data_IF_125262779210
#
_entry.id   IF_125262779210
#
_cell.length_a   1.000
_cell.length_b   1.000
_cell.length_c   1.000
_cell.angle_alpha   90.00
_cell.angle_beta   90.00
_cell.angle_gamma   90.00
#
_symmetry.space_group_name_H-M   'P 1'
#
loop_
_entity.id
_entity.type
_entity.pdbx_description
1 polymer ?
#
# COMPACT_ATOMS: atom_id res chain seq x y z
N UNK A 1 -7.04 -4.24 25.02
CA UNK A 1 -7.57 -3.53 25.11
C UNK A 1 -6.66 -2.23 25.02
N UNK A 2 -6.70 -1.48 24.61
CA UNK A 2 -6.30 0.29 24.94
C UNK A 2 -6.50 1.10 23.53
N UNK A 3 -6.76 0.39 22.44
CA UNK A 3 -7.30 1.50 21.35
C UNK A 3 -9.19 1.27 21.12
N UNK A 4 -9.60 2.11 22.10
CA UNK A 4 -10.83 2.13 22.30
C UNK A 4 -11.39 2.79 21.35
N UNK A 5 -12.54 2.27 20.86
CA UNK A 5 -13.16 2.40 19.33
C UNK A 5 -14.27 3.62 19.09
N UNK A 6 -13.71 4.58 19.96
CA UNK A 6 -14.76 5.77 20.42
C UNK A 6 -14.39 7.34 19.90
N UNK A 7 -12.90 7.57 19.85
CA UNK A 7 -12.23 8.88 19.29
C UNK A 7 -11.31 9.07 18.45
N UNK A 8 -11.24 8.91 17.39
CA UNK A 8 -10.21 9.48 16.24
C UNK A 8 -10.24 11.07 15.93
N UNK A 9 -9.50 11.34 17.18
CA UNK A 9 -9.80 12.58 17.82
C UNK A 9 -9.29 13.72 17.02
N UNK A 10 -8.82 13.28 15.69
CA UNK A 10 -8.60 14.30 14.20
C UNK A 10 -9.60 13.25 13.38
N UNK A 11 -10.30 13.98 12.27
CA UNK A 11 -10.58 13.89 11.15
C UNK A 11 -9.34 13.19 10.15
N UNK A 12 -9.98 12.36 9.23
CA UNK A 12 -8.35 11.47 8.39
C UNK A 12 -8.26 12.38 7.20
N UNK A 13 -9.51 13.56 6.90
CA UNK A 13 -9.60 15.10 6.10
C UNK A 13 -8.21 15.97 6.90
N UNK A 14 -8.06 15.82 8.05
CA UNK A 14 -7.16 16.75 8.86
C UNK A 14 -5.93 16.12 8.93
N UNK A 15 -5.56 14.83 9.17
CA UNK A 15 -4.67 14.43 9.17
C UNK A 15 -3.84 14.39 7.60
N UNK A 16 -4.33 14.35 6.68
CA UNK A 16 -3.95 13.92 5.13
C UNK A 16 -3.63 15.59 4.74
N UNK A 17 -4.46 17.07 5.42
CA UNK A 17 -3.80 17.86 5.12
C UNK A 17 -2.61 18.42 5.97
N UNK A 18 -2.09 18.01 7.00
CA UNK A 18 -0.91 17.94 7.82
C UNK A 18 0.65 17.02 7.27
N UNK A 19 -0.06 15.67 6.83
CA UNK A 19 0.95 14.80 5.83
C UNK A 19 1.41 15.88 4.84
N UNK A 20 0.67 16.36 3.78
CA UNK A 20 0.95 17.04 2.45
C UNK A 20 1.50 18.39 3.12
N UNK A 21 1.42 19.29 3.99
CA UNK A 21 1.65 20.75 4.22
C UNK A 21 3.43 20.15 4.71
N UNK A 22 3.26 19.18 5.89
CA UNK A 22 4.98 18.50 6.16
C UNK A 22 5.60 18.88 4.93
N UNK A 23 4.53 17.68 4.19
CA UNK A 23 5.63 17.21 2.77
C UNK A 23 6.15 18.46 2.21
N UNK A 24 5.71 19.59 1.99
CA UNK A 24 6.15 20.39 1.69
C UNK A 24 6.65 21.11 2.14
N UNK A 25 6.79 21.32 2.99
CA UNK A 25 7.72 22.25 4.21
C UNK A 25 8.67 21.43 3.84
N UNK A 26 9.09 20.27 4.18
CA UNK A 26 10.43 19.63 4.54
C UNK A 26 11.15 19.18 2.68
N UNK A 27 10.12 18.97 1.69
CA UNK A 27 11.14 19.06 0.48
C UNK A 27 11.99 20.87 0.43
N UNK A 28 10.77 21.93 1.02
CA UNK A 28 11.52 22.98 0.96
C UNK A 28 12.45 23.45 1.25
N UNK A 29 12.56 22.54 2.73
CA UNK A 29 13.44 22.70 3.92
C UNK A 29 14.89 22.11 3.40
N UNK A 30 14.48 20.59 2.76
CA UNK A 30 15.56 20.08 1.94
C UNK A 30 16.11 20.94 0.85
N UNK A 31 15.55 21.21 0.24
CA UNK A 31 16.38 22.32 -0.60
C UNK A 31 17.02 23.47 -0.42
N UNK A 32 17.38 23.96 0.57
CA UNK A 32 17.75 24.97 1.65
C UNK A 32 19.00 24.45 2.14
N UNK A 33 18.34 23.57 2.99
CA UNK A 33 19.78 22.79 3.91
C UNK A 33 20.31 21.61 3.95
N UNK A 34 19.88 21.33 2.68
CA UNK A 34 21.15 20.33 2.39
C UNK A 34 22.32 19.99 2.35
N UNK A 35 22.82 21.52 2.09
CA UNK A 35 24.57 21.62 2.22
C UNK A 35 25.19 22.13 3.66
N UNK A 36 24.35 22.32 4.82
CA UNK A 36 24.61 22.92 5.62
C UNK A 36 24.86 21.75 6.61
N UNK A 37 25.95 22.03 7.43
CA UNK A 37 26.52 20.92 8.29
C UNK A 37 26.72 21.89 9.78
N UNK A 38 26.62 20.69 10.99
CA UNK A 38 26.86 21.49 12.36
C UNK A 38 27.76 20.87 12.76
N UNK A 39 28.86 21.03 13.77
CA UNK A 39 29.51 20.47 14.29
C UNK A 39 29.11 19.55 15.53
N UNK A 40 28.83 18.48 15.55
CA UNK A 40 28.67 17.48 16.95
C UNK A 40 29.93 16.61 16.94
N UNK A 41 29.87 16.12 18.40
CA UNK A 41 31.22 15.50 19.00
C UNK A 41 32.51 15.82 17.90
N UNK A 42 32.32 17.35 17.95
CA UNK A 42 33.96 17.37 17.52
C UNK A 42 34.17 17.28 15.32
N UNK A 43 33.15 16.56 14.77
CA UNK A 43 33.21 16.46 13.57
C UNK A 43 31.87 17.12 12.63
N UNK A 44 31.99 17.44 11.67
CA UNK A 44 30.97 18.48 10.93
C UNK A 44 29.39 17.01 10.28
N UNK A 45 28.99 17.19 10.82
CA UNK A 45 27.26 16.44 10.35
C UNK A 45 26.04 16.90 9.66
N UNK A 46 25.37 16.80 8.45
CA UNK A 46 24.47 17.11 8.36
C UNK A 46 22.96 16.99 8.93
N UNK A 47 22.69 17.76 10.11
CA UNK A 47 21.86 17.51 10.97
C UNK A 47 20.74 17.84 10.78
N UNK A 48 20.51 18.86 9.42
CA UNK A 48 19.07 18.84 8.94
C UNK A 48 18.50 18.17 8.20
N UNK A 49 19.65 17.97 7.56
CA UNK A 49 19.02 16.39 7.16
C UNK A 49 18.77 15.08 7.17
N UNK A 50 19.70 14.71 8.20
CA UNK A 50 18.72 13.74 9.13
C UNK A 50 17.68 13.90 9.38
N UNK A 51 17.19 15.19 10.64
CA UNK A 51 16.05 15.62 10.88
C UNK A 51 14.93 15.77 10.06
N UNK A 52 15.16 16.27 9.04
CA UNK A 52 14.41 16.40 7.81
C UNK A 52 13.87 15.47 7.02
N UNK A 53 14.64 14.16 6.55
CA UNK A 53 14.83 12.72 6.21
C UNK A 53 13.73 12.15 7.38
N UNK A 54 14.04 12.27 8.40
CA UNK A 54 13.30 11.55 9.37
C UNK A 54 12.00 12.21 9.36
N UNK A 55 11.55 13.71 9.52
CA UNK A 55 10.19 13.81 9.01
C UNK A 55 9.77 13.63 7.51
N UNK A 56 10.20 13.31 6.58
CA UNK A 56 9.88 12.75 5.00
C UNK A 56 9.40 11.41 5.45
N UNK A 57 10.66 10.62 6.37
CA UNK A 57 9.71 9.23 6.53
C UNK A 57 8.75 8.99 7.15
N UNK A 58 8.24 10.01 7.94
CA UNK A 58 6.96 9.92 8.78
C UNK A 58 5.86 10.72 7.42
N UNK A 59 5.85 11.13 6.60
CA UNK A 59 5.16 11.51 5.81
C UNK A 59 4.67 10.18 4.89
N UNK A 60 5.74 9.33 4.78
CA UNK A 60 6.07 8.73 3.57
C UNK A 60 5.01 7.26 4.01
N UNK A 61 5.30 7.05 5.47
CA UNK A 61 4.84 5.87 6.29
C UNK A 61 3.47 6.03 6.92
N UNK A 62 2.91 7.36 7.43
CA UNK A 62 1.80 7.38 7.61
C UNK A 62 0.65 7.64 6.46
N UNK A 63 1.25 8.93 5.29
CA UNK A 63 0.67 8.45 4.40
C UNK A 63 -0.89 6.92 3.39
N UNK A 64 0.52 5.36 3.35
CA UNK A 64 -0.64 4.62 3.25
C UNK A 64 -1.48 4.12 4.29
N UNK A 65 -1.34 4.58 5.66
CA UNK A 65 -1.97 4.36 6.70
C UNK A 65 -3.32 5.65 6.57
N UNK A 66 -2.98 6.71 6.03
CA UNK A 66 -4.63 7.47 6.01
C UNK A 66 -5.24 7.66 4.38
N UNK A 67 -4.08 7.43 3.47
CA UNK A 67 -4.99 8.42 2.26
C UNK A 67 -5.70 6.83 1.76
N UNK A 68 -5.37 5.59 1.98
CA UNK A 68 -6.25 4.56 1.44
C UNK A 68 -7.34 4.49 2.08
N UNK A 69 -7.50 4.30 3.51
CA UNK A 69 -8.76 4.69 4.30
C UNK A 69 -9.67 5.77 3.95
N UNK A 70 -9.09 7.23 3.14
CA UNK A 70 -9.97 8.39 2.90
C UNK A 70 -10.91 8.06 1.41
N UNK A 71 -10.10 7.27 1.00
CA UNK A 71 -10.23 7.33 -0.75
C UNK A 71 -11.46 5.50 -0.62
N UNK A 72 -11.17 4.82 0.65
CA UNK A 72 -12.06 3.93 0.87
C UNK A 72 -13.85 4.05 0.54
N UNK A 73 -13.96 5.62 0.89
CA UNK A 73 -15.42 5.92 1.19
C UNK A 73 -15.62 6.71 -0.53
N UNK A 74 -14.81 6.51 -1.24
CA UNK A 74 -15.44 6.58 -2.65
C UNK A 74 -15.15 5.43 -3.35
N UNK A 75 -15.72 5.33 -4.71
CA UNK A 75 -15.60 4.14 -5.88
C UNK A 75 -14.56 3.77 -5.64
N UNK A 76 -14.14 2.42 -6.00
CA UNK A 76 -13.05 1.63 -6.44
C UNK A 76 -12.24 2.05 -7.38
N UNK A 77 -12.18 3.03 -7.81
CA UNK A 77 -11.79 3.10 -9.20
C UNK A 77 -10.47 4.91 -8.26
N UNK A 78 -11.21 5.19 -7.42
CA UNK A 78 -10.27 6.18 -6.66
C UNK A 78 -8.93 5.17 -6.02
N UNK A 79 -8.96 4.00 -5.54
CA UNK A 79 -8.31 3.38 -4.54
C UNK A 79 -7.15 3.08 -6.01
N UNK A 80 -7.57 2.48 -7.32
CA UNK A 80 -6.51 2.10 -8.37
C UNK A 80 -5.84 3.43 -8.93
N UNK A 81 -6.36 4.48 -9.01
CA UNK A 81 -6.21 5.54 -9.15
C UNK A 81 -5.00 6.20 -8.00
N UNK A 82 -5.04 6.38 -6.39
CA UNK A 82 -4.02 6.66 -5.59
C UNK A 82 -3.41 5.64 -5.70
N UNK A 83 -3.30 4.22 -5.98
CA UNK A 83 -2.06 3.36 -6.35
C UNK A 83 -1.60 3.07 -7.03
N UNK A 84 -1.81 3.80 -8.28
CA UNK A 84 -0.91 4.21 -9.26
C UNK A 84 -0.11 5.42 -9.69
N UNK A 85 -0.79 6.75 -8.79
CA UNK A 85 -0.07 8.24 -8.11
C UNK A 85 0.79 7.49 -7.22
N UNK A 86 0.87 6.63 -6.67
CA UNK A 86 1.38 5.93 -5.60
C UNK A 86 3.54 5.53 -6.58
N UNK A 87 2.90 4.61 -7.80
CA UNK A 87 3.68 3.74 -8.88
C UNK A 87 4.46 5.08 -9.75
N UNK A 88 3.88 6.05 -10.20
CA UNK A 88 4.04 7.35 -11.03
C UNK A 88 5.13 8.42 -10.14
N UNK A 89 4.92 8.41 -8.93
CA UNK A 89 6.19 9.16 -8.05
C UNK A 89 7.20 8.86 -8.32
N UNK A 90 7.29 7.08 -8.07
CA UNK A 90 8.49 6.31 -8.65
C UNK A 90 9.24 6.80 -9.88
N UNK A 91 8.22 6.62 -11.18
CA UNK A 91 8.42 7.21 -12.24
C UNK A 91 9.27 8.09 -12.63
N UNK A 92 8.57 9.29 -11.61
CA UNK A 92 9.15 10.29 -12.33
C UNK A 92 10.39 10.72 -11.75
N UNK A 93 10.80 9.86 -10.01
CA UNK A 93 12.32 10.07 -9.82
C UNK A 93 12.86 9.11 -10.81
N UNK A 94 12.63 8.38 -11.46
CA UNK A 94 13.45 7.64 -12.69
C UNK A 94 13.73 8.75 -13.43
N UNK A 95 12.42 9.18 -14.47
CA UNK A 95 13.20 10.40 -15.00
C UNK A 95 13.96 11.32 -14.90
N UNK A 96 13.74 11.58 -13.43
CA UNK A 96 14.88 12.63 -12.61
C UNK A 96 16.22 12.53 -13.10
N UNK A 97 16.32 10.67 -12.96
CA UNK A 97 17.66 10.16 -12.64
C UNK A 97 18.68 10.07 -13.90
N UNK A 98 17.59 9.50 -14.88
CA UNK A 98 18.15 9.53 -16.39
C UNK A 98 18.39 11.29 -16.72
N UNK A 99 18.03 12.07 -16.42
CA UNK A 99 17.71 13.42 -16.78
C UNK A 99 19.41 14.01 -15.66
N UNK A 100 19.64 13.59 -14.70
CA UNK A 100 20.76 13.76 -13.70
C UNK A 100 22.07 13.55 -14.66
N UNK A 101 21.59 12.38 -15.20
CA UNK A 101 23.05 11.20 -15.87
C UNK A 101 24.19 10.59 -15.08
N UNK A 102 23.88 9.85 -14.17
CA UNK A 102 24.65 9.29 -13.51
C UNK A 102 25.61 9.18 -13.89
N UNK A 103 27.17 9.45 -14.09
CA UNK A 103 28.37 9.42 -15.00
C UNK A 103 29.21 10.61 -15.48
N UNK A 104 27.97 11.70 -15.34
CA UNK A 104 28.43 12.85 -16.84
C UNK A 104 28.38 14.36 -15.51
N UNK A 105 28.26 15.52 -16.38
CA UNK A 105 28.49 16.34 -15.77
C UNK A 105 26.72 16.76 -14.59
N UNK A 106 26.57 16.97 -13.35
CA UNK A 106 25.51 17.22 -12.94
C UNK A 106 24.27 17.85 -13.42
N UNK A 107 23.26 17.65 -13.97
CA UNK A 107 22.27 18.01 -14.44
C UNK A 107 21.70 19.09 -14.38
N UNK A 108 21.43 19.19 -12.76
CA UNK A 108 20.78 19.83 -11.86
C UNK A 108 21.33 19.71 -10.50
N UNK A 109 21.10 20.69 -9.97
CA UNK A 109 21.91 20.80 -8.18
C UNK A 109 20.77 19.97 -7.40
N UNK A 110 21.12 19.41 -6.35
CA UNK A 110 20.45 18.98 -5.10
C UNK A 110 19.22 19.49 -4.70
N UNK A 111 19.72 20.90 -4.67
CA UNK A 111 18.42 21.87 -4.56
C UNK A 111 16.87 22.02 -5.35
N UNK A 112 17.36 21.71 -6.51
CA UNK A 112 16.39 21.61 -7.81
C UNK A 112 15.67 20.40 -7.86
N UNK A 113 16.76 19.69 -7.36
CA UNK A 113 16.02 18.00 -7.27
C UNK A 113 14.82 17.90 -5.34
N UNK A 114 15.28 18.70 -4.91
CA UNK A 114 13.95 18.84 -3.54
C UNK A 114 13.21 20.04 -3.84
N UNK A 115 13.03 20.78 -4.80
CA UNK A 115 12.25 21.58 -5.55
C UNK A 115 11.18 20.97 -6.43
N UNK A 116 11.87 20.02 -7.37
CA UNK A 116 10.60 19.23 -7.70
C UNK A 116 9.74 18.37 -7.33
N UNK A 117 10.74 17.58 -6.01
CA UNK A 117 9.63 16.93 -5.27
C UNK A 117 8.46 17.86 -3.94
N UNK A 118 9.08 19.20 -4.00
CA UNK A 118 8.10 19.85 -3.59
C UNK A 118 6.74 20.37 -4.54
N UNK A 119 7.32 20.51 -6.04
CA UNK A 119 5.74 20.97 -6.72
C UNK A 119 5.44 19.61 -6.61
N UNK A 120 5.74 18.46 -7.11
CA UNK A 120 4.84 17.35 -7.17
C UNK A 120 4.01 17.37 -5.58
N UNK A 121 4.50 17.73 -4.09
CA UNK A 121 3.86 17.79 -3.09
C UNK A 121 2.56 18.36 -3.15
N UNK A 122 2.81 19.71 -4.10
CA UNK A 122 1.67 20.56 -4.16
C UNK A 122 0.76 20.26 -4.46
N UNK A 123 0.77 19.67 -6.17
CA UNK A 123 0.41 19.08 -7.12
C UNK A 123 -0.83 18.00 -6.35
N UNK A 124 -0.20 17.16 -5.09
CA UNK A 124 -0.94 16.28 -4.30
C UNK A 124 -1.94 17.20 -3.77
N UNK A 125 -1.40 18.25 -3.16
CA UNK A 125 -2.51 19.43 -1.96
C UNK A 125 -3.67 19.47 -3.07
N UNK A 126 -3.09 20.50 -4.24
CA UNK A 126 -4.16 20.63 -4.84
C UNK A 126 -5.45 19.92 -5.07
N UNK A 127 -4.49 18.16 -5.68
CA UNK A 127 -5.37 17.30 -6.05
C UNK A 127 -6.31 16.71 -4.62
N UNK A 128 -6.00 16.63 -3.17
CA UNK A 128 -6.73 16.94 -2.14
C UNK A 128 -7.96 17.95 -1.73
N UNK A 129 -7.18 19.13 -2.32
CA UNK A 129 -8.45 20.11 -2.27
C UNK A 129 -9.63 20.09 -3.21
N UNK A 130 -9.25 19.50 -4.36
CA UNK A 130 -10.30 19.00 -5.31
C UNK A 130 -11.09 18.08 -4.84
N UNK A 131 -10.28 17.05 -4.24
CA UNK A 131 -11.50 15.47 -3.39
C UNK A 131 -12.25 16.45 -2.12
N UNK A 132 -11.62 17.30 -1.43
CA UNK A 132 -12.91 17.91 -0.56
C UNK A 132 -13.57 18.50 -1.21
N UNK A 133 -13.69 19.36 -1.60
CA UNK A 133 -14.34 20.83 -1.80
C UNK A 133 -15.15 20.75 -3.69
N UNK A 134 -14.76 19.52 -4.31
CA UNK A 134 -15.16 19.89 -5.62
C UNK A 134 -16.42 19.25 -5.64
N UNK A 135 -17.44 19.83 -6.32
CA UNK A 135 -18.95 19.03 -6.18
C UNK A 135 -18.90 17.96 -6.71
N UNK A 136 -18.36 17.47 -7.92
CA UNK A 136 -18.11 16.20 -8.89
C UNK A 136 -17.64 14.93 -7.60
N UNK A 137 -16.91 15.64 -6.95
CA UNK A 137 -15.98 14.69 -5.99
C UNK A 137 -16.89 14.17 -4.98
N UNK A 138 -17.74 15.18 -4.44
CA UNK A 138 -18.70 14.83 -2.97
C UNK A 138 -19.70 14.56 -3.96
N UNK A 139 -20.43 14.23 -5.53
CA UNK A 139 -21.32 13.77 -6.13
C UNK A 139 -21.18 12.42 -6.09
N UNK A 140 -19.53 12.00 -6.69
CA UNK A 140 -19.19 10.76 -6.27
C UNK A 140 -19.48 9.89 -5.41
N UNK A 141 -18.33 10.49 -3.90
CA UNK A 141 -18.71 9.91 -2.67
C UNK A 141 -20.08 10.12 -2.33
N UNK A 142 -21.41 10.16 -2.35
CA UNK A 142 -22.38 10.08 -1.80
C UNK A 142 -23.04 9.49 -3.05
N UNK A 143 -22.77 9.19 -4.08
CA UNK A 143 -23.42 8.26 -5.29
C UNK A 143 -22.91 7.04 -4.56
N UNK A 144 -21.59 6.79 -4.21
CA UNK A 144 -21.05 5.42 -3.51
C UNK A 144 -21.99 5.21 -2.38
N UNK A 145 -22.12 6.06 -1.70
CA UNK A 145 -22.77 5.81 -0.19
C UNK A 145 -24.58 5.66 -0.55
N UNK A 146 -24.82 6.48 -1.73
CA UNK A 146 -26.63 6.09 -1.53
C UNK A 146 -26.58 4.69 -2.41
N UNK A 147 -25.63 4.27 -3.22
CA UNK A 147 -25.99 2.66 -3.94
C UNK A 147 -26.13 1.51 -2.60
N UNK A 148 -24.58 1.70 -1.54
CA UNK A 148 -24.52 0.99 -0.52
C UNK A 148 -26.41 1.13 0.16
N UNK A 149 -26.49 2.63 0.59
CA UNK A 149 -27.74 2.59 1.07
C UNK A 149 -28.68 1.54 0.63
N UNK A 150 -28.72 1.66 -0.76
CA UNK A 150 -30.07 1.37 -1.65
C UNK A 150 -29.91 -0.06 -0.97
N UNK A 151 -28.82 -0.46 -1.21
CA UNK A 151 -28.65 -1.87 -1.05
C UNK A 151 -28.86 -2.58 0.61
N UNK A 152 -29.04 -1.63 1.05
CA UNK A 152 -29.17 -2.19 3.07
C UNK A 152 -30.84 -2.13 3.13
N UNK A 153 -31.35 -1.09 2.44
CA UNK A 153 -32.87 -1.40 2.54
C UNK A 153 -33.51 -2.37 1.69
N UNK A 154 -33.15 -3.26 0.28
CA UNK A 154 -33.39 -4.17 -0.02
C UNK A 154 -33.67 -5.63 0.48
N UNK A 155 -32.41 -5.11 1.24
CA UNK A 155 -32.04 -6.86 2.11
C UNK A 155 -32.97 -7.14 3.74
N UNK A 156 -32.80 -5.86 4.11
CA UNK A 156 -33.89 -5.59 5.24
C UNK A 156 -35.29 -5.79 5.18
N UNK A 157 -35.75 -5.48 3.51
CA UNK A 157 -37.08 -5.89 3.29
C UNK A 157 -36.67 -7.67 2.96
N UNK A 158 -35.75 -8.19 2.28
CA UNK A 158 -36.31 -9.45 2.28
C UNK A 158 -35.43 -10.43 3.21
N UNK A 159 -34.81 -9.86 4.39
CA UNK A 159 -35.20 -10.32 5.37
C UNK A 159 -36.38 -10.55 6.34
N UNK A 160 -36.59 -9.32 6.37
CA UNK A 160 -38.48 -9.51 6.98
C UNK A 160 -39.27 -10.22 6.24
N UNK A 161 -38.80 -10.49 4.73
CA UNK A 161 -40.19 -11.10 4.28
C UNK A 161 -39.60 -12.94 4.47
N UNK A 162 -38.38 -13.20 4.84
CA UNK A 162 -37.89 -14.69 5.02
C UNK A 162 -38.72 -14.48 6.24
N UNK A 163 -38.13 -14.03 7.57
CA UNK A 163 -38.96 -14.16 8.83
C UNK A 163 -40.18 -14.04 8.58
N UNK A 164 -40.90 -13.58 7.97
CA UNK A 164 -42.49 -13.58 7.36
C UNK A 164 -43.01 -15.07 7.44
N UNK A 165 -42.13 -15.45 6.31
CA UNK A 165 -42.26 -17.15 5.66
C UNK A 165 -42.25 -18.19 7.13
N UNK A 166 -40.83 -17.75 7.74
CA UNK A 166 -40.76 -19.13 8.42
C UNK A 166 -41.32 -19.25 9.67
N UNK A 167 -42.30 -17.85 10.20
CA UNK A 167 -43.05 -17.48 10.72
C UNK A 167 -44.67 -18.48 10.28
N UNK A 168 -44.65 -18.00 9.01
CA UNK A 168 -46.10 -19.02 8.45
C UNK A 168 -46.05 -20.53 8.17
N UNK A 169 -44.84 -20.56 8.21
CA UNK A 169 -44.31 -21.84 7.92
C UNK A 169 -44.98 -23.52 9.30
N UNK A 170 -44.94 -22.67 10.79
CA UNK A 170 -45.05 -23.18 11.73
C UNK A 170 -46.74 -23.42 12.19
N UNK A 171 -47.57 -23.69 11.35
CA UNK A 171 -48.75 -24.29 11.90
C UNK A 171 -49.61 -25.63 11.63
N UNK A 172 -48.70 -26.41 11.88
CA UNK A 172 -49.49 -27.72 11.84
C UNK A 172 -50.32 -28.07 13.03
N UNK A 173 -51.63 -27.56 13.53
CA UNK A 173 -52.52 -28.24 14.12
C UNK A 173 -52.86 -27.44 15.29
N UNK A 174 -53.68 -26.69 15.91
CA UNK A 174 -54.76 -27.03 17.37
C UNK A 174 -55.35 -25.48 17.45
N UNK A 175 -56.41 -25.83 17.91
CA UNK A 175 -57.30 -25.07 18.18
C UNK A 175 -57.56 -24.25 19.61
N UNK A 176 -57.57 -23.51 20.41
CA UNK A 176 -58.12 -22.48 21.20
C UNK A 176 -57.47 -21.44 21.46
N UNK A 177 -59.08 -20.34 21.65
CA UNK A 177 -59.43 -19.19 22.06
C UNK A 177 -58.49 -17.86 21.87
N UNK A 178 -59.53 -16.91 21.72
CA UNK A 178 -58.93 -15.57 21.91
C UNK A 178 -58.81 -15.50 23.14
N UNK A 179 -57.55 -14.50 23.37
CA UNK A 179 -56.99 -13.42 24.63
C UNK A 179 -56.47 -12.06 23.49
N UNK A 180 -57.06 -11.37 23.58
CA UNK A 180 -56.76 -9.61 22.89
C UNK A 180 -55.50 -9.81 23.77
N UNK A 181 -54.34 -9.94 23.30
CA UNK A 181 -53.33 -8.81 23.76
C UNK A 181 -52.87 -7.80 22.92
N UNK A 182 -53.13 -6.52 22.94
CA UNK A 182 -52.57 -5.49 22.16
C UNK A 182 -51.13 -5.93 21.62
N UNK A 183 -50.84 -6.20 20.60
CA UNK A 183 -49.79 -6.07 19.55
C UNK A 183 -49.56 -4.80 20.14
N UNK A 184 -48.46 -4.13 20.70
CA UNK A 184 -47.74 -2.89 20.73
C UNK A 184 -46.40 -3.55 19.73
N UNK A 185 -46.92 -2.81 18.56
CA UNK A 185 -46.44 -2.27 17.07
C UNK A 185 -44.95 -1.84 17.85
N UNK A 186 -44.07 -2.32 18.01
CA UNK A 186 -42.78 -1.17 18.10
C UNK A 186 -42.74 -0.27 16.69
N UNK A 187 -42.65 0.57 17.39
CA UNK A 187 -41.69 1.88 16.11
C UNK A 187 -40.10 1.58 16.17
N UNK A 188 -40.32 1.47 14.81
CA UNK A 188 -38.73 1.22 13.54
C UNK A 188 -38.00 2.59 14.27
N UNK A 189 -37.66 1.76 15.78
CA UNK A 189 -36.29 2.90 16.32
C UNK A 189 -35.17 2.65 15.50
N UNK A 190 -34.04 2.98 14.75
CA UNK A 190 -33.14 3.77 14.21
C UNK A 190 -32.33 2.05 14.42
N UNK A 191 -32.39 0.99 12.90
CA UNK A 191 -31.08 0.21 13.53
C UNK A 191 -29.87 0.83 14.56
N UNK A 192 -29.91 -0.09 15.55
CA UNK A 192 -28.72 -0.08 16.03
C UNK A 192 -27.44 -0.65 14.98
N UNK A 193 -26.91 -0.11 14.16
CA UNK A 193 -25.30 -0.56 13.70
C UNK A 193 -24.39 -0.96 14.76
N UNK A 194 -24.33 -1.93 15.42
CA UNK A 194 -23.25 -2.80 16.26
C UNK A 194 -21.94 -2.54 15.92
N UNK A 195 -21.61 -1.49 16.42
CA UNK A 195 -20.26 -1.14 16.16
C UNK A 195 -19.01 -2.36 15.99
N UNK A 196 -18.77 -2.89 15.17
CA UNK A 196 -18.03 -4.42 14.62
C UNK A 196 -16.70 -4.06 15.39
N UNK A 197 -16.68 -5.18 16.37
CA UNK A 197 -15.38 -5.21 17.29
C UNK A 197 -14.12 -5.24 16.24
N UNK A 198 -13.24 -4.40 16.40
CA UNK A 198 -11.97 -4.42 15.46
C UNK A 198 -11.73 -5.50 16.08
N UNK A 199 -11.15 -6.72 16.76
CA UNK A 199 -11.41 -8.18 16.64
C UNK A 199 -11.63 -8.92 15.47
N UNK A 200 -13.15 -8.88 15.72
CA UNK A 200 -13.67 -9.52 14.86
C UNK A 200 -13.68 -9.21 13.25
N UNK A 201 -13.18 -7.88 12.65
CA UNK A 201 -12.76 -7.36 11.76
C UNK A 201 -11.17 -7.88 11.32
N UNK A 202 -10.43 -8.20 12.39
CA UNK A 202 -9.15 -8.98 12.15
C UNK A 202 -9.34 -10.22 12.19
N UNK A 203 -10.38 -10.64 12.67
CA UNK A 203 -10.69 -12.42 12.19
C UNK A 203 -11.00 -12.76 11.21
N UNK A 204 -11.89 -11.60 10.17
CA UNK A 204 -12.36 -12.14 9.09
C UNK A 204 -11.24 -11.96 7.86
N UNK A 205 -9.80 -11.05 8.31
CA UNK A 205 -9.49 -10.48 6.91
C UNK A 205 -7.90 -10.91 7.44
N UNK A 206 -7.58 -11.53 8.26
CA UNK A 206 -5.92 -11.18 8.94
C UNK A 206 -5.15 -12.23 7.95
N UNK A 207 -6.01 -13.18 6.44
CA UNK A 207 -5.70 -13.94 5.68
C UNK A 207 -4.87 -12.93 4.59
N UNK A 208 -5.19 -11.82 4.29
CA UNK A 208 -5.55 -10.84 3.37
C UNK A 208 -3.96 -10.15 4.28
N UNK A 209 -4.28 -9.59 5.51
CA UNK A 209 -3.82 -9.06 5.76
C UNK A 209 -2.32 -9.51 5.91
N UNK A 210 -2.03 -10.87 6.18
CA UNK A 210 -0.96 -11.61 6.44
C UNK A 210 -0.16 -11.07 5.00
N UNK A 211 -1.04 -11.57 3.82
CA UNK A 211 -0.52 -11.61 2.54
C UNK A 211 0.27 -10.19 2.59
N UNK A 212 0.02 -9.10 2.86
CA UNK A 212 0.02 -7.43 2.69
C UNK A 212 1.34 -7.58 3.68
N UNK A 213 1.85 -8.29 4.74
CA UNK A 213 2.79 -8.02 5.56
C UNK A 213 3.77 -9.00 5.00
N UNK A 214 3.75 -9.73 4.31
CA UNK A 214 4.34 -10.80 3.36
C UNK A 214 5.44 -9.82 2.53
N UNK A 215 4.49 -9.62 1.67
CA UNK A 215 4.54 -9.07 -0.06
C UNK A 215 5.80 -8.02 0.25
N UNK A 216 5.26 -6.81 1.74
CA UNK A 216 5.90 -5.78 2.06
C UNK A 216 7.11 -5.52 2.92
N UNK A 217 7.28 -7.25 3.42
CA UNK A 217 8.57 -8.08 4.00
C UNK A 217 9.75 -7.72 2.74
N UNK A 218 9.09 -9.14 1.93
CA UNK A 218 10.10 -9.12 0.99
C UNK A 218 9.90 -7.77 -0.25
N UNK A 219 9.11 -7.25 -0.40
CA UNK A 219 9.62 -6.03 -1.69
C UNK A 219 10.15 -4.50 -1.08
N UNK A 220 10.15 -4.24 0.38
CA UNK A 220 10.85 -3.09 0.95
C UNK A 220 11.84 -3.81 2.07
N UNK A 221 12.03 -4.84 2.26
CA UNK A 221 12.88 -5.44 3.15
C UNK A 221 14.13 -6.68 2.27
N UNK A 222 13.78 -7.63 1.96
CA UNK A 222 14.83 -8.47 1.28
C UNK A 222 15.63 -8.64 0.15
N UNK A 223 14.44 -8.07 -1.06
CA UNK A 223 14.89 -8.05 -2.49
C UNK A 223 15.52 -6.78 -2.25
N UNK A 224 15.88 -5.59 -1.86
CA UNK A 224 16.59 -4.47 -1.80
C UNK A 224 17.97 -4.92 -1.26
N UNK A 225 17.84 -5.54 -0.10
CA UNK A 225 19.10 -6.06 0.60
C UNK A 225 20.00 -6.69 -0.44
N UNK A 226 19.03 -7.88 -1.23
CA UNK A 226 19.97 -9.11 -1.66
C UNK A 226 19.70 -8.92 -3.24
N UNK A 227 19.52 -8.39 -4.18
CA UNK A 227 19.91 -8.11 -4.96
C UNK A 227 20.89 -7.47 -6.04
N UNK A 228 21.72 -6.41 -5.12
CA UNK A 228 23.07 -6.22 -5.11
C UNK A 228 23.95 -7.37 -5.95
N UNK A 229 23.82 -8.60 -4.58
CA UNK A 229 24.82 -9.72 -4.73
C UNK A 229 24.37 -11.02 -6.02
N UNK A 230 22.66 -11.26 -6.10
CA UNK A 230 22.56 -11.70 -6.98
C UNK A 230 23.21 -10.98 -7.72
N UNK A 231 22.73 -9.95 -8.44
CA UNK A 231 23.14 -9.34 -9.67
C UNK A 231 24.84 -9.57 -9.91
N UNK A 232 25.25 -9.30 -8.96
CA UNK A 232 27.16 -10.18 -8.89
C UNK A 232 27.55 -11.24 -9.50
N UNK A 233 26.55 -12.04 -9.26
CA UNK A 233 27.03 -13.50 -9.20
C UNK A 233 26.54 -13.94 -11.01
N UNK A 234 25.88 -12.96 -11.14
CA UNK A 234 25.31 -13.07 -12.69
C UNK A 234 26.02 -12.16 -13.47
N UNK A 235 27.13 -10.95 -13.36
CA UNK A 235 27.65 -10.29 -13.92
C UNK A 235 29.28 -10.76 -14.37
N UNK A 236 29.57 -10.67 -15.73
CA UNK A 236 30.92 -10.60 -16.10
C UNK A 236 31.77 -10.66 -15.13
N UNK A 237 32.93 -11.20 -14.88
CA UNK A 237 34.05 -10.84 -13.97
C UNK A 237 35.16 -10.17 -14.30
N UNK A 238 34.96 -9.06 -15.43
CA UNK A 238 36.01 -8.28 -15.70
C UNK A 238 35.14 -7.13 -15.23
N UNK A 239 34.10 -6.72 -14.96
CA UNK A 239 33.05 -5.96 -14.76
C UNK A 239 32.09 -5.85 -14.32
N UNK A 240 32.07 -6.01 -12.95
CA UNK A 240 31.24 -6.84 -11.97
C UNK A 240 30.45 -6.17 -11.12
N UNK A 241 30.93 -5.08 -10.74
CA UNK A 241 30.43 -3.95 -10.19
C UNK A 241 29.57 -3.07 -11.08
N UNK A 242 29.98 -2.73 -12.37
CA UNK A 242 29.22 -1.52 -13.19
C UNK A 242 27.72 -2.62 -14.21
N UNK A 243 28.24 -3.60 -14.20
CA UNK A 243 27.41 -4.46 -15.06
C UNK A 243 26.19 -4.71 -13.78
N UNK A 244 26.93 -5.16 -12.37
CA UNK A 244 25.60 -5.18 -11.80
C UNK A 244 24.79 -3.85 -11.29
N UNK A 245 25.10 -2.82 -11.34
CA UNK A 245 24.29 -1.17 -11.31
C UNK A 245 24.12 -1.26 -12.66
N UNK A 246 23.65 -1.68 -13.42
CA UNK A 246 23.18 -1.74 -14.90
C UNK A 246 22.18 -2.41 -14.99
N UNK A 247 22.43 -3.77 -14.15
CA UNK A 247 20.81 -4.90 -13.88
C UNK A 247 20.49 -4.03 -13.17
N UNK A 248 20.41 -3.33 -11.76
CA UNK A 248 19.79 -3.14 -11.16
C UNK A 248 18.98 -2.20 -11.03
N UNK A 249 19.74 -0.95 -12.25
CA UNK A 249 19.04 0.10 -12.88
C UNK A 249 18.07 -0.24 -13.73
N UNK A 250 18.32 -0.93 -14.89
CA UNK A 250 17.24 -1.60 -16.01
C UNK A 250 16.05 -2.44 -15.06
N UNK A 251 16.02 -2.89 -13.79
CA UNK A 251 15.09 -3.81 -13.56
C UNK A 251 14.31 -2.81 -12.66
N UNK A 252 14.98 -1.14 -12.06
CA UNK A 252 14.53 -0.53 -11.69
C UNK A 252 13.18 0.88 -12.33
N UNK A 253 14.20 0.84 -13.73
CA UNK A 253 13.42 1.74 -14.75
C UNK A 253 12.39 0.94 -15.07
N UNK A 254 12.39 -0.53 -15.48
CA UNK A 254 11.41 -0.90 -16.03
C UNK A 254 10.18 -1.38 -14.92
N UNK A 255 10.22 -1.76 -13.53
CA UNK A 255 9.49 -1.52 -12.89
C UNK A 255 8.77 -0.21 -12.23
N UNK A 256 9.47 0.81 -12.86
CA UNK A 256 9.29 2.26 -12.28
C UNK A 256 8.38 2.64 -13.64
N UNK A 257 8.24 2.36 -14.93
CA UNK A 257 7.32 1.98 -16.31
C UNK A 257 6.44 1.26 -15.97
N UNK A 258 6.35 -0.15 -15.64
CA UNK A 258 5.08 -1.13 -15.68
C UNK A 258 4.55 -1.34 -14.58
N UNK A 259 4.85 -0.85 -13.20
CA UNK A 259 4.34 -1.00 -11.86
C UNK A 259 2.62 0.39 -11.73
N UNK A 260 3.02 1.31 -12.40
CA UNK A 260 2.06 2.01 -12.65
C UNK A 260 1.23 1.66 -13.57
N UNK A 261 1.13 1.40 -14.73
CA UNK A 261 0.10 0.15 -15.56
C UNK A 261 -0.44 -0.85 -15.04
N UNK A 262 0.77 -1.44 -14.38
CA UNK A 262 0.06 -2.90 -13.56
C UNK A 262 -0.91 -2.02 -12.59
N UNK A 263 -0.88 -1.19 -11.52
CA UNK A 263 -1.76 -0.41 -10.90
C UNK A 263 -3.03 0.09 -11.43
N UNK A 264 -2.94 0.44 -12.56
CA UNK A 264 -4.08 0.92 -13.49
C UNK A 264 -4.91 -0.02 -14.17
N UNK A 265 -4.25 -0.90 -15.14
CA UNK A 265 -4.42 -2.53 -15.24
C UNK A 265 -5.78 -2.76 -14.73
N UNK A 266 -5.61 -3.29 -13.34
CA UNK A 266 -6.74 -3.02 -12.08
C UNK A 266 -8.36 -2.52 -12.66
N UNK A 267 -8.19 -1.39 -12.74
CA UNK A 267 -9.14 -0.49 -13.50
C UNK A 267 -10.14 -1.47 -14.24
N UNK A 268 -9.58 -2.38 -15.24
CA UNK A 268 -10.20 -3.18 -16.22
C UNK A 268 -10.21 -4.78 -15.76
N UNK A 269 -8.90 -4.87 -15.36
CA UNK A 269 -9.03 -6.41 -15.02
C UNK A 269 -8.61 -6.67 -14.05
N UNK A 270 -9.74 -7.48 -12.84
CA UNK A 270 -9.83 -7.32 -11.25
C UNK A 270 -9.72 -8.93 -11.02
N UNK A 271 -8.53 -9.15 -10.62
CA UNK A 271 -8.27 -10.76 -10.32
C UNK A 271 -8.37 -10.87 -9.02
N UNK A 272 -9.48 -11.16 -8.18
CA UNK A 272 -9.47 -11.06 -7.28
C UNK A 272 -9.25 -12.38 -6.36
N UNK A 273 -7.67 -13.53 -6.80
CA UNK A 273 -7.04 -14.59 -6.51
C UNK A 273 -6.14 -14.19 -5.76
N UNK A 274 -6.23 -13.26 -5.07
CA UNK A 274 -5.00 -12.21 -3.61
C UNK A 274 -3.93 -13.25 -3.17
N UNK A 275 -4.19 -14.19 -2.86
CA UNK A 275 -3.71 -15.45 -1.93
C UNK A 275 -2.69 -16.51 -2.88
N UNK A 276 -3.23 -16.58 -3.77
CA UNK A 276 -2.29 -17.10 -4.73
C UNK A 276 -1.43 -16.19 -6.00
N UNK A 277 -1.88 -14.93 -5.74
CA UNK A 277 -0.98 -14.35 -6.79
C UNK A 277 0.30 -13.63 -5.86
N UNK A 278 -0.07 -14.00 -4.42
CA UNK A 278 0.97 -13.77 -3.53
C UNK A 278 1.68 -14.77 -3.36
N UNK A 279 1.06 -15.69 -3.25
CA UNK A 279 1.88 -17.28 -3.52
C UNK A 279 2.99 -16.86 -4.37
N UNK A 280 2.59 -17.05 -5.71
CA UNK A 280 3.45 -17.04 -7.09
C UNK A 280 4.40 -15.88 -6.51
N UNK A 281 4.44 -14.48 -6.06
CA UNK A 281 5.14 -13.63 -5.67
C UNK A 281 6.42 -14.33 -4.62
N UNK A 282 5.65 -14.93 -3.56
CA UNK A 282 6.58 -15.30 -2.39
C UNK A 282 7.67 -16.43 -3.17
N UNK A 283 6.96 -17.07 -3.95
CA UNK A 283 8.04 -18.40 -4.69
C UNK A 283 8.93 -17.96 -5.38
N UNK A 284 9.17 -16.34 -6.31
CA UNK A 284 9.71 -15.36 -7.14
C UNK A 284 10.71 -15.12 -5.93
N UNK A 285 10.35 -14.18 -5.12
CA UNK A 285 11.17 -13.84 -3.87
C UNK A 285 12.13 -14.76 -3.59
N UNK A 286 11.79 -16.08 -3.15
CA UNK A 286 12.76 -16.84 -2.61
C UNK A 286 13.32 -17.46 -3.91
N UNK A 287 13.59 -17.77 -4.95
CA UNK A 287 14.16 -18.18 -5.95
C UNK A 287 15.20 -16.79 -5.84
N UNK A 288 14.80 -15.41 -6.09
CA UNK A 288 15.89 -14.54 -5.65
C UNK A 288 16.57 -14.60 -4.75
N UNK A 289 16.11 -14.94 -3.89
CA UNK A 289 17.11 -15.25 -2.01
C UNK A 289 18.00 -16.20 -2.62
N UNK A 290 17.28 -17.53 -3.42
CA UNK A 290 18.35 -18.74 -2.99
C UNK A 290 19.31 -18.26 -4.02
N UNK A 291 19.31 -17.89 -4.99
CA UNK A 291 20.36 -17.21 -6.10
C UNK A 291 21.57 -16.23 -5.42
N UNK A 292 21.23 -15.08 -4.40
CA UNK A 292 21.73 -14.83 -3.58
C UNK A 292 23.02 -15.86 -2.51
N UNK A 293 22.16 -16.79 -2.11
CA UNK A 293 23.09 -17.10 -1.06
C UNK A 293 23.64 -18.53 -1.52
N UNK A 294 23.20 -18.90 -3.13
CA UNK A 294 24.13 -20.07 -3.56
C UNK A 294 25.50 -19.49 -4.29
N UNK A 295 26.69 -20.46 -3.89
CA UNK A 295 27.67 -19.52 -4.47
C UNK A 295 27.82 -19.54 -6.19
N UNK A 296 27.38 -20.79 -6.94
CA UNK A 296 27.36 -20.44 -8.53
C UNK A 296 25.45 -21.00 -8.84
N UNK A 297 25.07 -19.87 -8.81
CA UNK A 297 23.50 -19.96 -9.16
C UNK A 297 23.32 -20.31 -10.49
N UNK A 298 22.42 -21.24 -10.78
CA UNK A 298 21.53 -22.05 -12.13
C UNK A 298 21.69 -21.13 -12.75
N UNK A 299 22.45 -21.21 -14.05
CA UNK A 299 22.79 -20.52 -15.52
C UNK A 299 24.01 -19.08 -15.46
N UNK A 300 24.53 -19.17 -13.69
CA UNK A 300 25.39 -17.93 -14.02
C UNK A 300 26.70 -18.25 -15.00
N UNK A 301 26.72 -18.99 -15.28
CA UNK A 301 28.31 -19.48 -16.08
C UNK A 301 27.92 -19.42 -18.03
N UNK A 302 26.65 -19.09 -18.16
CA UNK A 302 25.98 -18.52 -19.11
C UNK A 302 26.51 -17.21 -19.49
N UNK A 303 26.68 -16.68 -20.79
CA UNK A 303 26.97 -15.46 -21.12
C UNK A 303 25.93 -14.38 -20.89
N UNK A 304 24.73 -15.29 -20.75
CA UNK A 304 22.62 -14.58 -21.00
C UNK A 304 22.21 -14.55 -19.90
N UNK A 305 23.16 -15.39 -18.84
CA UNK A 305 22.57 -15.68 -17.72
C UNK A 305 21.63 -14.83 -17.08
N UNK A 306 22.49 -13.56 -16.67
CA UNK A 306 21.89 -12.62 -16.06
C UNK A 306 20.18 -12.09 -16.62
N UNK A 307 19.72 -12.55 -17.78
CA UNK A 307 18.40 -12.18 -18.17
C UNK A 307 17.07 -12.57 -17.49
N UNK A 308 17.84 -14.16 -16.51
CA UNK A 308 16.76 -15.13 -15.50
C UNK A 308 16.32 -13.86 -14.01
N UNK A 309 17.22 -13.41 -13.65
CA UNK A 309 17.14 -12.52 -12.48
C UNK A 309 16.69 -10.98 -12.18
N UNK A 310 17.04 -10.68 -13.77
CA UNK A 310 16.58 -9.70 -14.38
C UNK A 310 15.05 -9.27 -14.84
N UNK A 311 14.65 -10.53 -15.55
CA UNK A 311 13.47 -10.87 -15.98
C UNK A 311 12.16 -11.30 -14.72
N UNK A 312 12.79 -11.84 -13.89
CA UNK A 312 11.84 -12.46 -12.10
C UNK A 312 12.25 -11.58 -11.28
N UNK A 313 12.87 -10.49 -10.89
CA UNK A 313 12.50 -9.38 -10.56
C UNK A 313 11.80 -8.25 -11.40
N UNK A 314 12.00 -7.81 -12.56
CA UNK A 314 10.94 -7.08 -13.12
C UNK A 314 9.63 -7.70 -12.57
N UNK A 315 9.28 -9.02 -13.13
CA UNK A 315 8.08 -9.37 -13.15
C UNK A 315 7.77 -9.77 -11.76
N UNK A 316 8.68 -9.90 -10.64
CA UNK A 316 8.08 -9.50 -9.40
C UNK A 316 7.55 -8.11 -9.06
N UNK A 317 8.66 -6.89 -9.42
CA UNK A 317 7.63 -5.75 -9.13
C UNK A 317 6.55 -5.00 -9.74
N UNK A 318 6.19 -5.40 -10.96
CA UNK A 318 4.95 -5.62 -12.01
C UNK A 318 3.81 -6.24 -10.99
N UNK A 319 3.95 -7.65 -10.58
CA UNK A 319 3.27 -8.12 -9.88
C UNK A 319 2.76 -7.40 -8.75
N UNK A 320 3.92 -7.33 -7.85
CA UNK A 320 3.74 -6.39 -6.16
C UNK A 320 3.05 -5.71 -6.42
N UNK A 321 2.80 -4.58 -7.37
CA UNK A 321 1.98 -3.31 -8.10
C UNK A 321 1.15 -3.82 -7.73
N UNK A 322 0.45 -4.92 -8.61
CA UNK A 322 -0.47 -5.30 -9.09
C UNK A 322 -1.33 -5.84 -8.17
N UNK A 323 -0.70 -6.85 -7.34
CA UNK A 323 -1.48 -7.45 -6.15
C UNK A 323 -1.65 -6.81 -4.91
N UNK A 324 -1.04 -5.53 -4.57
CA UNK A 324 -0.82 -4.79 -3.21
C UNK A 324 -2.59 -3.78 -3.70
N UNK A 325 -2.49 -3.81 -5.38
CA UNK A 325 -3.69 -2.96 -5.28
C UNK A 325 -5.05 -3.46 -5.64
N UNK A 326 -4.66 -4.71 -6.00
CA UNK A 326 -5.29 -5.92 -5.87
C UNK A 326 -6.52 -6.33 -4.27
N UNK A 327 -5.14 -6.27 -3.27
CA UNK A 327 -5.78 -6.27 -1.88
C UNK A 327 -6.21 -5.56 -1.54
N UNK A 328 -6.09 -3.85 -2.00
CA UNK A 328 -7.16 -3.01 -1.29
C UNK A 328 -8.59 -2.80 -2.14
N UNK A 329 -8.53 -3.43 -3.10
CA UNK A 329 -9.68 -3.44 -3.85
C UNK A 329 -10.46 -4.86 -3.62
N UNK A 330 -9.63 -5.87 -3.31
CA UNK A 330 -10.73 -6.92 -2.82
C UNK A 330 -10.93 -6.87 -0.85
N UNK A 331 -9.92 -5.92 -0.46
CA UNK A 331 -10.72 -5.84 1.01
C UNK A 331 -12.37 -4.94 1.10
N UNK A 332 -12.10 -3.85 -0.19
CA UNK A 332 -13.35 -3.22 -0.71
C UNK A 332 -14.55 -4.09 -0.57
N UNK A 333 -14.18 -4.42 -1.92
CA UNK A 333 -15.08 -5.80 -2.17
C UNK A 333 -16.05 -6.24 -0.94
N UNK A 334 -14.79 -7.03 -0.03
CA UNK A 334 -15.54 -7.57 1.49
C UNK A 334 -16.19 -6.64 2.41
N UNK A 335 -15.57 -5.53 2.73
CA UNK A 335 -16.37 -4.56 3.31
C UNK A 335 -17.70 -4.12 2.47
N UNK A 336 -18.16 -3.84 1.28
CA UNK A 336 -19.13 -3.95 0.55
C UNK A 336 -19.93 -4.89 1.00
N UNK A 337 -19.77 -6.11 0.60
CA UNK A 337 -20.64 -7.30 0.94
C UNK A 337 -20.94 -7.14 2.64
N UNK A 338 -20.24 -6.55 3.44
CA UNK A 338 -20.62 -6.66 4.89
C UNK A 338 -21.06 -5.34 5.22
N UNK A 339 -21.79 -4.58 4.47
CA UNK A 339 -22.52 -3.17 4.27
C UNK A 339 -22.44 -2.29 5.28
N UNK A 340 -20.90 -2.22 6.06
CA UNK A 340 -20.21 -1.14 6.44
C UNK A 340 -19.22 -0.87 6.18
N UNK A 341 -19.46 0.80 5.73
CA UNK A 341 -18.31 2.06 5.07
C UNK A 341 -17.68 1.99 6.06
N UNK A 342 -17.55 2.30 7.78
CA UNK A 342 -16.61 1.74 8.39
C UNK A 342 -15.66 0.48 8.81
N UNK A 343 -16.08 -0.26 8.03
CA UNK A 343 -15.56 -1.52 8.09
C UNK A 343 -14.32 -1.08 7.08
N UNK A 344 -14.89 -1.12 5.85
CA UNK A 344 -13.85 -0.61 4.61
C UNK A 344 -12.96 0.42 5.30
N UNK A 345 -13.29 1.63 5.22
CA UNK A 345 -11.99 2.45 6.03
C UNK A 345 -11.10 1.80 7.58
N UNK A 346 -11.74 1.03 8.40
CA UNK A 346 -10.91 0.35 9.10
C UNK A 346 -9.92 -0.73 8.24
N UNK A 347 -10.55 -1.48 7.70
CA UNK A 347 -9.80 -2.31 6.68
C UNK A 347 -8.36 -2.18 6.12
N UNK A 348 -8.53 -1.12 5.16
CA UNK A 348 -7.97 -0.56 4.76
C UNK A 348 -6.53 0.14 5.44
N UNK A 349 -7.18 0.62 7.02
CA UNK A 349 -6.03 0.68 8.08
C UNK A 349 -5.11 -0.04 8.61
N UNK A 350 -5.80 -0.77 8.92
CA UNK A 350 -4.46 -2.39 9.36
C UNK A 350 -3.87 -3.01 7.57
N UNK A 351 -4.45 -2.50 6.83
CA UNK A 351 -3.66 -2.95 5.32
C UNK A 351 -2.19 -2.07 5.16
N UNK A 352 -2.69 -0.79 5.02
CA UNK A 352 -1.89 0.32 5.53
C UNK A 352 -0.88 -0.31 6.67
N UNK A 353 -1.30 -0.55 7.75
CA UNK A 353 -0.21 -1.06 8.76
C UNK A 353 0.60 -2.16 8.85
N UNK A 354 -0.49 -2.97 8.11
CA UNK A 354 0.52 -4.85 7.48
C UNK A 354 1.59 -4.19 6.46
N UNK A 355 0.88 -3.12 5.85
CA UNK A 355 2.59 -2.74 4.94
C UNK A 355 3.50 -2.52 5.17
N UNK A 356 3.47 -0.94 6.52
CA UNK A 356 4.58 -0.49 7.57
C UNK A 356 5.53 -1.55 8.30
N UNK A 357 4.11 -2.71 8.68
CA UNK A 357 4.97 -3.13 9.73
C UNK A 357 5.91 -4.31 9.28
N UNK A 358 5.51 -4.67 7.60
CA UNK A 358 5.70 -5.76 6.82
C UNK A 358 7.30 -5.22 6.51
N UNK A 359 7.55 -4.05 5.88
CA UNK A 359 8.34 -3.37 5.65
C UNK A 359 9.66 -2.69 6.90
N UNK A 360 9.14 -2.91 7.84
CA UNK A 360 9.88 -2.59 9.03
C UNK A 360 10.39 -3.97 9.36
N UNK A 361 10.02 -5.42 9.50
CA UNK A 361 10.66 -6.40 10.00
C UNK A 361 10.62 -6.92 9.03
N UNK A 362 10.83 -6.90 7.42
CA UNK A 362 11.79 -7.43 6.24
C UNK A 362 12.83 -6.61 6.69
N UNK A 363 13.05 -5.41 7.08
CA UNK A 363 14.32 -4.09 7.13
C UNK A 363 15.20 -4.84 8.18
N UNK A 364 14.55 -5.08 9.82
CA UNK A 364 14.84 -5.34 10.77
C UNK A 364 15.88 -6.77 10.51
N UNK A 365 15.14 -7.86 9.39
CA UNK A 365 15.88 -8.90 9.47
C UNK A 365 16.99 -8.93 8.48
N UNK A 366 16.59 -8.38 7.16
CA UNK A 366 17.48 -8.44 6.12
C UNK A 366 18.84 -7.78 6.17
N UNK A 367 18.52 -6.52 6.68
CA UNK A 367 19.68 -5.24 7.15
C UNK A 367 21.04 -6.11 8.25
N UNK A 368 20.91 -6.47 9.38
CA UNK A 368 21.33 -7.36 9.97
C UNK A 368 22.19 -8.70 9.12
N UNK A 369 21.75 -9.34 8.57
CA UNK A 369 21.70 -10.46 8.03
C UNK A 369 22.92 -9.95 7.21
N UNK A 370 22.89 -8.93 5.98
CA UNK A 370 23.48 -8.39 5.30
C UNK A 370 25.19 -8.02 5.28
N UNK A 371 24.95 -7.15 6.64
CA UNK A 371 25.58 -6.48 7.07
C UNK A 371 26.43 -6.96 8.00
N UNK A 372 26.07 -8.02 8.80
CA UNK A 372 26.64 -8.76 10.07
C UNK A 372 27.65 -10.36 9.07
N UNK A 373 26.44 -10.64 8.28
CA UNK A 373 26.83 -12.31 8.02
C UNK A 373 26.66 -12.18 6.23
N UNK A 374 27.29 -10.97 5.55
CA UNK A 374 27.98 -10.77 4.54
C UNK A 374 28.74 -11.56 3.42
N UNK A 375 29.48 -12.62 4.47
CA UNK A 375 30.32 -13.97 3.95
C UNK A 375 29.28 -14.96 3.34
N UNK A 376 27.53 -14.83 3.95
CA UNK A 376 26.46 -15.66 3.47
C UNK A 376 25.79 -15.68 1.71
N UNK A 377 26.47 -14.05 1.34
CA UNK A 377 25.80 -13.48 0.29
C UNK A 377 27.43 -13.66 -0.63
N UNK A 378 28.33 -13.57 -0.34
CA UNK A 378 29.87 -13.19 -0.86
C UNK A 378 30.26 -14.96 -1.43
N UNK A 379 30.46 -15.94 -0.80
CA UNK A 379 30.50 -16.97 -0.67
C UNK A 379 29.90 -17.63 -2.20
#
# INVERSE_FOLDING_TARGET
MLFNAQQQLLSQSTVIWWILVQGVVVAVLMSMLWGQTASIFGARHSVAMLVLTHFGGMVSTTSSVVFYPFVASFPPLFTSALATGEGLSGSLAALLGIVQDPGGELGFSVSVFYLICATIMCVSLVAFTFLQYHPWAQEAKTSDEAVDLGRDLDSDEREAEEDTLLTHSSCGSCPRTASASTVTIPSPTASQYEAVSGAEVLRQVWQLLACQWILAAFSFGWLPSTMPYVYKKFSPTDDAEAATARFQTTASIAALILSPLASASTTWFRLYYVRSMTLVLVILALLLLSFSLTSRPTLSNYGHGYLLPLLVHIFYLVGCAYTQTMLYLTLKRRGDIMRSPDFARRVYQWNGLATQVGAMSGTAVAFPLVFWCESLFTT
#
